data_IF_738338471713
#
_entry.id   IF_738338471713
#
_cell.length_a   1.000
_cell.length_b   1.000
_cell.length_c   1.000
_cell.angle_alpha   90.00
_cell.angle_beta   90.00
_cell.angle_gamma   90.00
#
_symmetry.space_group_name_H-M   'P 1'
#
loop_
_entity.id
_entity.type
_entity.pdbx_description
1 polymer ?
#
# COMPACT_ATOMS: atom_id res chain seq x y z
N UNK A 1 28.89 1.52 15.20
CA UNK A 1 28.09 0.15 14.48
C UNK A 1 27.45 -0.49 15.47
N UNK A 2 27.61 -0.95 16.70
CA UNK A 2 26.89 -1.35 17.64
C UNK A 2 25.59 -0.92 17.81
N UNK A 3 25.72 0.15 18.08
CA UNK A 3 23.96 0.97 18.45
C UNK A 3 23.24 1.02 17.49
N UNK A 4 24.27 1.37 16.27
CA UNK A 4 22.81 1.22 14.99
C UNK A 4 22.19 0.02 14.87
N UNK A 5 22.86 -1.53 14.93
CA UNK A 5 22.91 -2.39 14.82
C UNK A 5 21.49 -2.80 16.20
N UNK A 6 22.03 -2.21 17.24
CA UNK A 6 20.84 -2.55 18.36
C UNK A 6 19.59 -1.84 17.78
N UNK A 7 19.54 -0.62 17.42
CA UNK A 7 18.05 0.15 17.15
C UNK A 7 17.53 -0.25 15.89
N UNK A 8 18.39 -1.11 14.57
CA UNK A 8 17.37 -1.77 13.15
C UNK A 8 17.41 -2.92 13.98
N UNK A 9 17.23 -4.28 14.50
CA UNK A 9 17.15 -5.20 14.62
C UNK A 9 15.95 -5.32 14.57
N UNK A 10 15.05 -4.83 15.77
CA UNK A 10 13.59 -5.04 15.59
C UNK A 10 12.77 -4.38 14.04
N UNK A 11 12.67 -3.58 13.88
CA UNK A 11 12.06 -3.25 12.61
C UNK A 11 12.64 -4.09 11.75
N UNK A 12 14.07 -4.46 11.32
CA UNK A 12 14.07 -5.55 10.66
C UNK A 12 13.75 -7.19 10.39
N UNK A 13 13.33 -7.21 11.93
CA UNK A 13 12.84 -8.63 11.92
C UNK A 13 11.09 -8.31 11.85
N UNK A 14 10.86 -7.38 11.58
CA UNK A 14 9.17 -6.84 11.44
C UNK A 14 9.06 -6.78 9.38
N UNK A 15 10.13 -6.58 9.40
CA UNK A 15 10.26 -6.41 7.67
C UNK A 15 10.41 -8.09 7.13
N UNK A 16 11.60 -8.37 7.83
CA UNK A 16 11.73 -10.19 7.39
C UNK A 16 10.11 -10.96 7.56
N UNK A 17 9.63 -10.73 8.61
CA UNK A 17 8.96 -11.64 9.55
C UNK A 17 7.58 -11.36 8.12
N UNK A 18 7.03 -10.15 7.61
CA UNK A 18 5.88 -10.03 6.75
C UNK A 18 6.69 -10.04 5.39
N UNK A 19 7.49 -10.49 5.13
CA UNK A 19 8.29 -11.04 3.70
C UNK A 19 8.12 -12.46 3.58
N UNK A 20 8.16 -12.69 4.46
CA UNK A 20 8.17 -14.30 4.96
C UNK A 20 6.79 -15.23 5.09
N UNK A 21 5.92 -13.95 5.95
CA UNK A 21 4.55 -14.12 5.65
C UNK A 21 3.87 -14.25 4.47
N UNK A 22 4.52 -13.11 3.77
CA UNK A 22 3.46 -12.80 1.71
C UNK A 22 4.22 -13.90 0.78
N UNK A 23 5.34 -14.45 0.95
CA UNK A 23 5.80 -15.53 0.19
C UNK A 23 5.06 -16.63 0.68
N UNK A 24 5.23 -16.61 1.87
CA UNK A 24 4.61 -18.15 2.35
C UNK A 24 2.99 -18.24 1.58
N UNK A 25 1.77 -17.43 2.19
CA UNK A 25 1.16 -17.30 1.44
C UNK A 25 0.97 -17.13 -0.20
N UNK A 26 2.04 -16.30 -1.04
CA UNK A 26 1.81 -16.49 -2.30
C UNK A 26 1.99 -18.02 -2.94
N UNK A 27 2.92 -18.87 -2.17
CA UNK A 27 3.38 -20.19 -2.85
C UNK A 27 2.10 -21.30 -1.94
N UNK A 28 1.41 -20.75 -1.26
CA UNK A 28 0.42 -22.12 -0.81
C UNK A 28 -0.72 -21.52 -1.80
N UNK A 29 -0.91 -20.20 -1.95
CA UNK A 29 -1.92 -19.97 -3.23
C UNK A 29 -1.57 -20.12 -4.64
N UNK A 30 -0.23 -20.26 -4.89
CA UNK A 30 0.34 -20.87 -6.37
C UNK A 30 0.19 -19.39 -7.22
N UNK A 31 -0.24 -18.31 -6.29
CA UNK A 31 -0.09 -16.78 -6.87
C UNK A 31 1.45 -15.79 -6.89
N UNK A 32 1.63 -14.93 -7.64
CA UNK A 32 2.80 -14.46 -7.12
C UNK A 32 2.70 -12.51 -7.44
N UNK A 33 3.03 -11.95 -6.55
CA UNK A 33 2.57 -10.71 -6.16
C UNK A 33 3.90 -9.93 -7.58
N UNK A 34 4.38 -10.27 -8.35
CA UNK A 34 4.51 -8.95 -9.11
C UNK A 34 3.83 -9.31 -10.46
N UNK A 35 2.51 -10.26 -10.46
CA UNK A 35 1.60 -10.35 -11.49
C UNK A 35 0.68 -9.16 -11.16
N UNK A 36 -0.01 -8.40 -12.84
CA UNK A 36 -0.98 -7.25 -12.26
C UNK A 36 -2.21 -7.32 -12.13
N UNK A 37 -3.32 -7.00 -11.17
CA UNK A 37 -4.50 -7.81 -10.92
C UNK A 37 -5.16 -7.20 -12.39
N UNK A 38 -6.03 -7.58 -12.22
CA UNK A 38 -7.40 -7.98 -13.63
C UNK A 38 -8.00 -6.00 -13.55
N UNK A 39 -7.98 -6.29 -11.78
CA UNK A 39 -8.55 -4.72 -11.18
C UNK A 39 -8.10 -3.70 -11.04
N UNK A 40 -7.36 -3.40 -12.15
CA UNK A 40 -5.99 -2.59 -12.01
C UNK A 40 -6.36 -1.02 -12.62
N UNK A 41 -7.91 -0.74 -11.96
CA UNK A 41 -8.13 0.91 -12.68
C UNK A 41 -7.28 1.96 -12.20
N UNK A 42 -6.33 1.73 -11.52
CA UNK A 42 -5.42 2.99 -11.01
C UNK A 42 -4.48 2.93 -12.47
N UNK A 43 -3.93 1.67 -12.22
CA UNK A 43 -2.58 1.86 -13.50
C UNK A 43 -3.18 2.28 -15.22
N UNK A 44 -4.55 1.57 -15.39
CA UNK A 44 -5.17 2.02 -16.30
C UNK A 44 -5.07 3.81 -16.50
N UNK A 45 -6.24 4.55 -15.33
CA UNK A 45 -5.63 5.65 -15.17
C UNK A 45 -4.67 6.54 -15.31
N UNK A 46 -3.46 6.18 -14.67
CA UNK A 46 -1.95 6.60 -14.46
C UNK A 46 -1.79 6.61 -16.09
N UNK A 47 -1.75 5.60 -17.30
CA UNK A 47 -1.63 5.32 -17.90
C UNK A 47 -2.26 6.34 -19.19
N UNK A 48 -3.17 6.82 -19.08
CA UNK A 48 -4.13 7.86 -19.42
C UNK A 48 -3.38 9.65 -19.14
N UNK A 49 -2.82 9.47 -18.10
CA UNK A 49 -2.56 10.63 -17.29
C UNK A 49 -1.04 10.98 -17.89
N UNK A 50 -0.59 9.76 -18.36
CA UNK A 50 0.81 10.06 -19.26
C UNK A 50 0.26 10.64 -20.68
N UNK A 51 -0.51 10.44 -21.10
CA UNK A 51 -0.82 10.67 -22.18
C UNK A 51 -1.94 12.31 -22.13
N UNK A 52 -2.16 12.67 -21.47
CA UNK A 52 -2.71 14.27 -21.08
C UNK A 52 -4.45 14.00 -21.19
N UNK A 53 -4.44 12.96 -20.80
CA UNK A 53 -6.09 12.52 -21.15
C UNK A 53 -6.81 12.11 -19.40
N UNK A 54 -7.92 11.49 -18.95
CA UNK A 54 -8.22 11.17 -17.85
C UNK A 54 -9.66 10.46 -17.90
N UNK A 55 -10.14 10.31 -19.30
CA UNK A 55 -10.60 9.32 -19.87
C UNK A 55 -9.75 7.81 -20.54
N UNK A 56 -10.81 7.02 -20.01
CA UNK A 56 -9.89 5.36 -20.52
C UNK A 56 -9.92 5.61 -22.55
N UNK A 57 -9.40 5.09 -22.99
CA UNK A 57 -9.51 4.45 -24.36
C UNK A 57 -10.97 4.11 -24.77
N UNK A 58 -11.29 2.92 -24.05
CA UNK A 58 -12.11 2.19 -24.29
C UNK A 58 -12.46 1.33 -23.15
N UNK A 59 -14.38 0.71 -23.10
CA UNK A 59 -14.97 0.43 -21.86
C UNK A 59 -13.85 -0.78 -21.56
N UNK A 60 -13.93 -1.17 -19.86
CA UNK A 60 -13.28 -2.27 -19.60
C UNK A 60 -14.43 -3.16 -18.76
N UNK A 61 -15.17 -4.21 -19.09
CA UNK A 61 -16.56 -4.40 -19.14
C UNK A 61 -15.89 -5.06 -17.88
N UNK A 62 -15.40 -5.38 -16.98
CA UNK A 62 -14.80 -6.05 -15.64
C UNK A 62 -14.62 -5.20 -14.59
N UNK A 63 -14.66 -3.58 -15.08
CA UNK A 63 -13.68 -2.41 -13.80
C UNK A 63 -15.60 -2.02 -13.94
N UNK A 64 -14.99 -1.04 -12.62
CA UNK A 64 -16.37 -0.27 -12.15
C UNK A 64 -16.38 1.33 -12.92
N UNK A 65 -16.26 1.53 -13.74
CA UNK A 65 -16.51 2.71 -15.01
C UNK A 65 -17.63 3.52 -14.69
N UNK A 66 -17.28 5.19 -14.57
CA UNK A 66 -18.08 5.95 -14.25
C UNK A 66 -18.39 6.04 -16.22
N UNK A 67 -19.52 5.99 -16.72
CA UNK A 67 -19.68 6.16 -18.50
C UNK A 67 -20.67 7.14 -18.81
N UNK A 68 -20.04 7.79 -19.20
CA UNK A 68 -20.83 9.37 -20.14
C UNK A 68 -20.52 10.11 -21.50
N UNK A 69 -21.72 10.31 -22.09
CA UNK A 69 -20.89 10.61 -23.39
C UNK A 69 -20.19 9.85 -24.47
N UNK A 70 -20.38 8.25 -24.46
CA UNK A 70 -19.57 7.48 -24.83
C UNK A 70 -17.66 7.82 -24.38
N UNK A 71 -17.82 8.01 -23.04
CA UNK A 71 -16.44 8.41 -22.63
C UNK A 71 -16.46 7.33 -21.05
N UNK A 72 -15.19 7.09 -20.62
CA UNK A 72 -15.12 6.19 -19.62
C UNK A 72 -14.10 6.85 -18.56
N UNK A 73 -14.77 6.61 -17.61
CA UNK A 73 -13.60 7.19 -16.27
C UNK A 73 -13.66 6.23 -14.92
N UNK A 74 -12.40 6.30 -14.54
CA UNK A 74 -12.09 5.14 -13.33
C UNK A 74 -12.85 6.49 -11.97
N UNK A 75 -13.71 5.62 -11.36
CA UNK A 75 -14.52 6.43 -11.09
C UNK A 75 -13.99 6.70 -9.17
N UNK A 76 -13.33 5.59 -8.98
CA UNK A 76 -12.58 5.97 -7.53
C UNK A 76 -11.97 7.04 -7.55
N UNK A 77 -11.76 7.58 -6.34
CA UNK A 77 -10.96 8.49 -6.03
C UNK A 77 -9.06 8.63 -6.73
N UNK A 78 -8.44 9.63 -6.82
CA UNK A 78 -7.14 9.41 -7.55
C UNK A 78 -6.21 9.04 -6.98
N UNK A 79 -6.37 9.21 -5.34
CA UNK A 79 -4.76 9.29 -4.71
C UNK A 79 -3.97 8.03 -5.17
N UNK A 80 -4.37 7.23 -5.00
CA UNK A 80 -3.68 5.74 -5.22
C UNK A 80 -2.91 5.89 -6.59
N UNK A 81 -3.78 6.73 -7.39
CA UNK A 81 -3.03 6.99 -8.73
C UNK A 81 -1.97 7.14 -9.21
N UNK A 82 -1.61 8.18 -7.91
CA UNK A 82 -0.23 8.97 -8.11
C UNK A 82 0.83 7.80 -7.95
N UNK A 83 1.07 7.57 -6.27
CA UNK A 83 2.01 5.88 -6.34
C UNK A 83 2.61 5.33 -7.69
N UNK A 84 1.22 4.91 -8.45
CA UNK A 84 1.22 4.38 -9.87
C UNK A 84 1.72 4.85 -10.65
N UNK A 85 1.48 5.72 -11.10
CA UNK A 85 1.70 6.91 -11.64
C UNK A 85 2.96 6.86 -12.51
N UNK A 86 4.36 7.34 -10.80
CA UNK A 86 5.36 6.70 -10.99
C UNK A 86 5.92 5.48 -10.98
N UNK A 87 5.60 4.73 -10.86
CA UNK A 87 5.57 3.31 -11.34
C UNK A 87 5.91 2.85 -12.43
N UNK A 88 4.57 3.26 -13.33
CA UNK A 88 4.04 3.29 -14.70
C UNK A 88 5.69 3.31 -15.56
N UNK A 89 6.55 4.32 -15.35
CA UNK A 89 7.66 4.78 -15.87
C UNK A 89 8.69 3.54 -16.03
N UNK A 90 8.56 2.71 -15.02
CA UNK A 90 9.19 1.73 -15.02
C UNK A 90 8.60 0.59 -15.48
N UNK A 91 7.34 0.06 -15.14
CA UNK A 91 6.68 -0.71 -14.99
C UNK A 91 5.44 -1.01 -16.97
N UNK A 92 5.58 0.53 -17.00
CA UNK A 92 4.74 0.60 -17.76
C UNK A 92 2.98 0.47 -17.43
N UNK A 93 2.42 -0.44 -18.01
CA UNK A 93 0.77 -1.16 -17.91
C UNK A 93 0.65 -2.07 -17.20
N UNK A 94 2.22 -2.73 -16.83
CA UNK A 94 2.14 -4.26 -15.93
C UNK A 94 3.23 -3.94 -14.24
N UNK A 95 2.05 -2.63 -13.57
CA UNK A 95 2.96 -2.27 -12.28
C UNK A 95 2.45 -3.20 -11.59
N UNK A 96 3.37 -3.63 -10.94
CA UNK A 96 2.74 -5.00 -9.87
C UNK A 96 1.92 -4.30 -8.63
N UNK A 97 0.90 -4.55 -8.75
CA UNK A 97 -0.38 -3.42 -7.77
C UNK A 97 -0.25 -4.62 -6.92
N UNK A 98 -0.32 -5.58 -6.60
CA UNK A 98 -0.32 -6.35 -5.64
C UNK A 98 1.08 -6.20 -4.27
N UNK A 99 2.09 -6.54 -5.36
CA UNK A 99 3.54 -6.33 -4.30
C UNK A 99 3.33 -4.97 -3.81
N UNK A 100 2.93 -3.97 -4.36
CA UNK A 100 2.67 -2.37 -3.64
C UNK A 100 1.76 -2.40 -2.95
N UNK A 101 0.66 -2.96 -2.71
CA UNK A 101 -0.15 -3.12 -1.71
C UNK A 101 0.51 -3.80 -0.05
N UNK A 102 1.62 -5.34 -0.68
CA UNK A 102 1.99 -5.13 0.12
C UNK A 102 3.26 -4.42 1.07
N UNK A 103 3.94 -3.85 -0.09
CA UNK A 103 4.64 -2.39 0.86
C UNK A 103 4.20 -1.46 1.32
N UNK A 104 2.71 -1.12 1.62
CA UNK A 104 1.82 -0.40 2.26
C UNK A 104 1.82 -0.98 3.06
N UNK A 105 1.45 -2.37 3.84
CA UNK A 105 1.27 -2.77 4.77
C UNK A 105 2.64 -2.58 5.25
N UNK A 106 3.74 -2.82 5.42
CA UNK A 106 5.16 -3.16 5.68
C UNK A 106 5.42 -1.93 6.00
N UNK A 107 4.99 -0.67 5.15
CA UNK A 107 5.35 0.73 5.96
C UNK A 107 3.96 0.91 7.40
N UNK A 108 3.22 0.13 6.94
CA UNK A 108 2.06 0.88 8.07
C UNK A 108 2.51 -0.01 9.55
N UNK A 109 3.05 -1.64 9.23
CA UNK A 109 3.41 -2.04 10.10
C UNK A 109 4.77 -1.46 11.00
N UNK A 110 5.92 -0.71 10.19
CA UNK A 110 6.92 0.00 10.58
C UNK A 110 6.35 1.23 11.58
N UNK A 111 5.56 2.09 10.49
CA UNK A 111 4.49 3.13 11.46
C UNK A 111 3.98 3.07 12.69
N UNK A 112 3.14 1.65 12.97
CA UNK A 112 2.75 1.29 14.55
C UNK A 112 3.57 0.56 15.43
N UNK A 113 4.65 0.27 14.78
CA UNK A 113 5.85 0.00 15.61
C UNK A 113 6.87 1.50 16.60
N UNK A 114 6.74 2.29 15.51
CA UNK A 114 7.36 3.73 15.85
C UNK A 114 6.59 4.37 16.87
N UNK A 115 4.98 4.21 16.71
CA UNK A 115 4.38 4.71 17.43
C UNK A 115 4.01 4.34 18.67
N UNK A 116 3.52 2.52 18.90
CA UNK A 116 3.81 1.89 20.27
C UNK A 116 5.22 2.15 21.07
N UNK A 117 6.77 2.32 20.05
CA UNK A 117 7.60 2.35 20.90
C UNK A 117 7.89 4.34 21.51
N UNK A 118 7.07 5.10 20.79
CA UNK A 118 7.05 6.49 21.61
C UNK A 118 5.98 6.48 22.70
N UNK A 119 4.97 5.53 22.68
CA UNK A 119 4.77 5.38 23.80
C UNK A 119 4.98 4.27 25.14
N UNK A 120 6.40 4.26 25.10
CA UNK A 120 7.76 3.33 25.96
C UNK A 120 7.11 2.12 26.51
N UNK A 121 6.47 1.71 25.61
CA UNK A 121 6.51 -0.24 24.82
C UNK A 121 7.86 -0.89 25.23
N UNK A 122 8.06 -1.67 25.22
CA UNK A 122 9.15 -2.78 25.17
C UNK A 122 9.03 -3.15 23.63
N UNK A 123 10.23 -3.44 22.97
CA UNK A 123 10.47 -3.72 21.71
C UNK A 123 9.87 -5.05 21.27
N UNK A 124 9.55 -5.89 22.04
CA UNK A 124 8.67 -6.65 21.77
C UNK A 124 7.09 -7.12 21.91
N UNK A 125 6.50 -5.95 22.68
CA UNK A 125 5.41 -5.33 23.12
C UNK A 125 4.86 -4.98 21.43
N UNK A 126 5.68 -3.84 20.81
CA UNK A 126 5.54 -3.27 19.95
C UNK A 126 5.86 -3.60 18.62
N UNK A 127 6.46 -5.14 18.74
CA UNK A 127 6.45 -5.70 17.47
C UNK A 127 5.33 -6.52 17.48
N UNK A 128 4.67 -7.64 18.39
CA UNK A 128 3.27 -7.94 18.46
C UNK A 128 2.12 -7.19 18.13
N UNK A 129 2.34 -6.03 18.71
CA UNK A 129 1.45 -5.34 18.70
C UNK A 129 1.05 -4.49 17.22
N UNK A 130 2.37 -4.22 16.39
CA UNK A 130 1.89 -3.69 14.67
C UNK A 130 1.73 -5.09 14.00
N UNK A 131 1.99 -6.33 14.14
CA UNK A 131 1.80 -7.62 13.78
C UNK A 131 0.26 -7.46 13.78
N UNK A 132 0.04 -7.69 15.00
CA UNK A 132 -1.79 -8.05 15.29
C UNK A 132 -2.44 -6.71 14.90
N UNK A 133 -1.68 -5.55 14.66
CA UNK A 133 -3.04 -4.20 14.32
C UNK A 133 -2.82 -4.48 12.79
N UNK A 134 -1.83 -5.38 11.99
CA UNK A 134 -1.90 -5.46 10.68
C UNK A 134 -2.71 -6.28 9.82
N UNK A 135 -2.42 -7.55 11.19
CA UNK A 135 -2.29 -9.08 10.50
C UNK A 135 -3.42 -9.79 11.19
N UNK A 136 -3.95 -9.75 12.08
CA UNK A 136 -4.84 -9.80 13.29
C UNK A 136 -6.29 -9.45 12.87
N UNK A 137 -6.45 -8.81 11.87
CA UNK A 137 -7.75 -8.11 10.90
C UNK A 137 -7.93 -8.76 9.49
N UNK A 138 -9.29 -8.04 8.95
CA UNK A 138 -9.83 -8.73 7.81
C UNK A 138 -8.49 -7.68 6.64
N UNK A 139 -7.60 -7.14 7.02
CA UNK A 139 -6.49 -6.48 5.93
C UNK A 139 -5.81 -7.84 5.57
N UNK A 140 -4.83 -8.84 6.18
CA UNK A 140 -4.34 -9.42 5.77
C UNK A 140 -4.96 -10.02 4.55
N UNK A 141 -5.92 -11.08 4.19
CA UNK A 141 -6.54 -11.37 3.01
C UNK A 141 -6.75 -9.92 1.51
N UNK A 142 -6.91 -8.98 2.34
CA UNK A 142 -7.18 -7.62 1.44
C UNK A 142 -5.27 -7.63 0.55
N UNK A 143 -4.28 -7.82 1.35
CA UNK A 143 -3.04 -8.12 0.72
C UNK A 143 -2.44 -9.07 -0.34
N UNK A 144 -3.55 -9.62 -0.80
CA UNK A 144 -2.78 -11.12 -1.70
C UNK A 144 -3.70 -10.61 -3.05
N UNK A 145 -3.94 -9.22 -3.40
CA UNK A 145 -4.43 -8.94 -4.61
C UNK A 145 -4.31 -7.20 -4.32
N UNK A 146 -3.68 -7.04 -5.68
CA UNK A 146 -3.70 -4.97 -6.03
C UNK A 146 -4.78 -4.99 -6.46
N UNK A 147 -6.27 -5.29 -6.46
CA UNK A 147 -7.13 -4.60 -7.32
C UNK A 147 -7.51 -3.49 -6.64
N UNK A 148 -8.06 -2.42 -7.03
CA UNK A 148 -8.36 -0.97 -6.97
C UNK A 148 -9.00 -0.86 -5.42
N UNK A 149 -9.65 -1.65 -4.92
CA UNK A 149 -10.43 -1.03 -3.91
C UNK A 149 -9.24 -1.48 -2.66
N UNK A 150 -8.49 -3.03 -2.82
CA UNK A 150 -7.77 -2.73 -1.72
C UNK A 150 -6.02 -1.86 -2.02
N UNK A 151 -6.16 -1.52 -3.03
CA UNK A 151 -5.39 -0.47 -2.70
C UNK A 151 -5.62 1.05 -2.25
N UNK A 152 -6.86 1.26 -2.48
CA UNK A 152 -7.47 2.42 -1.98
C UNK A 152 -7.27 2.30 -0.28
N UNK A 153 -7.72 1.09 0.38
CA UNK A 153 -7.84 0.49 2.14
C UNK A 153 -6.38 0.60 2.21
N UNK A 154 -5.40 0.44 1.74
CA UNK A 154 -4.23 -0.12 2.43
C UNK A 154 -3.29 1.14 2.29
N UNK A 155 -3.22 2.24 1.21
CA UNK A 155 -2.85 3.60 1.26
C UNK A 155 -3.57 4.26 1.97
N UNK A 156 -4.98 4.05 2.35
CA UNK A 156 -5.81 4.86 3.30
C UNK A 156 -5.06 4.75 4.88
N UNK A 157 -5.35 3.34 5.24
CA UNK A 157 -4.54 3.11 5.99
C UNK A 157 -3.49 3.21 6.83
N UNK A 158 -2.61 3.32 5.79
CA UNK A 158 -0.90 3.48 5.97
C UNK A 158 -1.03 5.63 6.17
N UNK A 159 -1.67 6.01 5.57
CA UNK A 159 -1.52 7.52 5.74
C UNK A 159 -2.19 8.04 6.81
N UNK A 160 -3.25 6.95 7.16
CA UNK A 160 -3.84 7.69 8.47
C UNK A 160 -2.90 7.05 9.62
N UNK A 161 -2.09 6.00 9.73
CA UNK A 161 -1.46 5.13 10.90
C UNK A 161 -0.32 6.46 10.59
N UNK A 162 0.08 6.97 9.45
CA UNK A 162 1.66 8.36 9.35
C UNK A 162 0.86 9.46 9.94
N UNK A 163 0.16 9.72 9.38
CA UNK A 163 -0.51 11.32 10.14
C UNK A 163 -0.94 10.81 11.48
N UNK A 164 -1.25 9.77 12.46
CA UNK A 164 -0.94 9.74 14.05
C UNK A 164 0.07 9.42 14.77
N UNK A 165 1.25 8.68 13.91
CA UNK A 165 2.72 8.84 14.21
C UNK A 165 3.34 10.41 14.33
N UNK A 166 3.10 10.88 12.73
CA UNK A 166 3.64 12.32 12.89
C UNK A 166 2.69 13.32 13.82
N UNK A 167 2.08 13.21 14.53
CA UNK A 167 1.19 13.95 15.05
C UNK A 167 1.14 13.76 16.42
N UNK A 168 1.66 12.45 16.88
CA UNK A 168 2.63 11.86 18.02
C UNK A 168 4.37 12.13 18.64
N UNK A 169 4.67 12.42 17.23
CA UNK A 169 5.67 12.78 17.01
C UNK A 169 6.14 14.30 17.48
N UNK A 170 4.88 15.22 17.24
CA UNK A 170 5.21 16.79 17.39
C UNK A 170 5.51 17.41 16.15
N UNK A 171 5.33 16.15 14.60
CA UNK A 171 6.56 16.26 13.12
C UNK A 171 4.57 16.74 12.48
N UNK A 172 5.18 17.91 11.62
CA UNK A 172 4.12 18.18 10.57
C UNK A 172 3.63 17.17 9.48
N UNK A 173 2.69 17.02 9.15
CA UNK A 173 2.03 16.27 8.41
C UNK A 173 2.44 17.27 6.84
N UNK A 174 2.60 16.31 5.95
CA UNK A 174 2.36 17.22 4.22
C UNK A 174 1.11 18.03 3.86
N UNK A 175 0.17 17.32 4.58
CA UNK A 175 -1.33 17.97 4.48
C UNK A 175 -1.20 19.01 4.93
N UNK A 176 -0.18 19.66 5.92
CA UNK A 176 -0.22 21.32 6.63
C UNK A 176 0.27 22.20 5.85
N UNK A 177 0.88 21.11 4.71
CA UNK A 177 1.45 22.38 3.63
C UNK A 177 0.71 22.60 2.11
N UNK A 178 -0.64 21.61 2.20
CA UNK A 178 -1.67 21.78 1.46
C UNK A 178 -2.70 22.61 1.57
#
# INVERSE_FOLDING_TARGET
MRDMLRRLWAPACLVLACMVLFAALHVLQGSNPLTPSAYNSYTLQAMQWRKGRIALDHDVPHLELAIYRDQFWVSFPPVPTVPVYLLTFLFGDRVPDTLLVQLYAVMTCLAVYALVRRLSASKGHALVFASLFCFGSSFLPLLQNGAVWYQAQALALLLTVLAIERMQAGLPTVSLVL
#
